data_IF_329714500958
#
_entry.id   IF_329714500958
#
_cell.length_a   1.000
_cell.length_b   1.000
_cell.length_c   1.000
_cell.angle_alpha   90.00
_cell.angle_beta   90.00
_cell.angle_gamma   90.00
#
_symmetry.space_group_name_H-M   'P 1'
#
loop_
_entity.id
_entity.type
_entity.pdbx_description
1 polymer ?
#
# COMPACT_ATOMS: atom_id res chain seq x y z
N UNK A 1 23.78 -1.32 11.56
CA UNK A 1 22.57 -2.06 12.09
C UNK A 1 22.87 -3.64 11.45
N UNK A 2 22.08 -4.69 12.01
CA UNK A 2 21.89 -5.57 11.51
C UNK A 2 20.13 -6.07 10.97
N UNK A 3 19.83 -6.35 10.08
CA UNK A 3 18.86 -6.53 9.64
C UNK A 3 17.83 -7.15 10.48
N UNK A 4 17.91 -8.21 11.60
CA UNK A 4 17.05 -8.43 12.48
C UNK A 4 16.41 -6.92 13.95
N UNK A 5 17.88 -6.01 13.91
CA UNK A 5 17.47 -4.95 14.59
C UNK A 5 16.95 -3.73 14.24
N UNK A 6 17.01 -3.52 13.12
CA UNK A 6 15.99 -2.84 12.29
C UNK A 6 14.61 -3.47 12.32
N UNK A 7 14.34 -4.55 12.17
CA UNK A 7 13.16 -5.06 12.11
C UNK A 7 12.38 -5.02 13.59
N UNK A 8 13.56 -5.12 14.35
CA UNK A 8 12.65 -5.06 15.97
C UNK A 8 12.24 -4.23 16.09
N UNK A 9 12.63 -2.41 15.27
CA UNK A 9 12.09 -1.18 15.62
C UNK A 9 11.05 -1.07 14.66
N UNK A 10 10.51 -1.90 13.56
CA UNK A 10 9.09 -1.73 12.82
C UNK A 10 8.02 -2.55 13.62
N UNK A 11 8.42 -3.80 14.14
CA UNK A 11 7.92 -4.47 14.45
C UNK A 11 6.97 -4.07 16.01
N UNK A 12 7.68 -3.29 16.52
CA UNK A 12 7.00 -2.33 17.41
C UNK A 12 5.65 -2.43 17.24
N UNK A 13 5.34 -1.69 16.14
CA UNK A 13 4.23 -1.29 15.31
C UNK A 13 3.92 -2.17 14.39
N UNK A 14 4.26 -3.20 13.93
CA UNK A 14 3.90 -4.02 12.95
C UNK A 14 4.39 -5.30 12.99
N UNK A 15 3.84 -5.62 13.60
CA UNK A 15 4.53 -7.43 13.86
C UNK A 15 5.14 -8.06 12.98
N UNK A 16 3.99 -7.96 12.07
CA UNK A 16 4.10 -9.10 10.47
C UNK A 16 5.05 -8.05 9.99
N UNK A 17 5.53 -7.21 9.89
CA UNK A 17 6.63 -6.19 8.88
C UNK A 17 7.98 -7.65 8.56
N UNK A 18 8.14 -7.05 7.46
CA UNK A 18 9.58 -7.17 6.23
C UNK A 18 10.29 -6.57 5.85
N UNK A 19 11.06 -6.68 4.96
CA UNK A 19 11.82 -5.65 4.22
C UNK A 19 11.31 -6.01 3.07
N UNK A 20 11.11 -4.73 2.50
CA UNK A 20 9.60 -4.73 0.94
C UNK A 20 10.57 -6.06 0.30
N UNK A 21 11.98 -5.54 -0.36
CA UNK A 21 12.39 -6.73 -0.97
C UNK A 21 12.33 -8.01 -0.87
N UNK A 22 11.97 -8.61 0.53
CA UNK A 22 11.65 -10.03 0.73
C UNK A 22 10.76 -10.01 0.37
N UNK A 23 9.64 -9.51 0.57
CA UNK A 23 8.03 -9.73 0.77
C UNK A 23 7.92 -9.88 -0.99
N UNK A 24 8.73 -8.80 -1.68
CA UNK A 24 8.33 -8.97 -3.24
C UNK A 24 9.08 -10.35 -3.30
N UNK A 25 9.96 -10.71 -3.41
CA UNK A 25 10.86 -11.97 -3.82
C UNK A 25 9.65 -13.07 -3.37
N UNK A 26 9.18 -13.01 -1.96
CA UNK A 26 8.46 -14.26 -1.86
C UNK A 26 6.84 -14.41 -2.40
N UNK A 27 6.39 -13.01 -2.88
CA UNK A 27 5.71 -12.78 -3.62
C UNK A 27 5.45 -13.55 -5.12
N UNK A 28 6.78 -13.33 -5.69
CA UNK A 28 7.22 -13.74 -7.20
C UNK A 28 7.74 -15.19 -7.13
N UNK A 29 7.90 -15.73 -5.82
CA UNK A 29 7.95 -17.21 -6.08
C UNK A 29 6.43 -18.27 -6.00
N UNK A 30 5.63 -17.16 -5.39
CA UNK A 30 4.50 -17.94 -5.01
C UNK A 30 4.16 -17.42 -6.29
N UNK A 31 4.16 -17.14 -7.15
CA UNK A 31 3.41 -16.80 -8.38
C UNK A 31 4.21 -17.47 -9.48
N UNK A 32 5.04 -17.86 -9.85
CA UNK A 32 5.94 -18.89 -10.07
C UNK A 32 5.71 -20.60 -9.89
N UNK A 33 5.87 -20.98 -8.39
CA UNK A 33 5.91 -22.10 -7.76
C UNK A 33 3.98 -22.17 -8.08
N UNK A 34 3.46 -22.02 -7.37
CA UNK A 34 2.13 -22.02 -7.35
C UNK A 34 1.07 -21.48 -8.75
N UNK A 35 0.98 -20.53 -8.64
CA UNK A 35 0.47 -19.95 -10.07
C UNK A 35 0.90 -20.27 -11.08
N UNK A 36 2.33 -20.64 -11.46
CA UNK A 36 2.72 -21.24 -12.93
C UNK A 36 2.64 -20.38 -13.51
N UNK A 37 3.04 -19.02 -13.25
CA UNK A 37 3.09 -17.88 -14.14
C UNK A 37 4.28 -16.83 -13.93
N UNK A 38 5.21 -16.49 -14.94
CA UNK A 38 6.26 -15.89 -15.21
C UNK A 38 6.03 -14.47 -14.87
N UNK A 39 6.64 -13.67 -14.24
CA UNK A 39 6.45 -12.04 -13.92
C UNK A 39 6.32 -11.42 -14.90
N UNK A 40 6.47 -12.00 -16.08
CA UNK A 40 6.54 -11.37 -18.19
C UNK A 40 4.40 -11.37 -18.16
N UNK A 41 4.01 -12.60 -17.51
CA UNK A 41 2.34 -12.48 -17.75
C UNK A 41 1.56 -11.85 -16.66
N UNK A 42 2.36 -11.16 -15.53
CA UNK A 42 1.61 -10.71 -15.00
C UNK A 42 1.80 -9.22 -15.57
N UNK A 43 0.08 -8.46 -15.38
CA UNK A 43 0.29 -7.30 -15.41
C UNK A 43 -0.27 -5.86 -14.33
N UNK A 44 0.77 -5.32 -14.16
CA UNK A 44 0.88 -4.62 -12.52
C UNK A 44 0.26 -3.36 -12.50
N UNK A 45 -0.48 -2.88 -12.01
CA UNK A 45 -0.88 -1.69 -11.09
C UNK A 45 -0.38 -1.08 -9.82
N UNK A 46 -0.12 -0.45 -9.04
CA UNK A 46 0.20 -0.27 -7.60
C UNK A 46 -0.59 1.21 -7.39
N UNK A 47 -1.18 1.38 -6.37
CA UNK A 47 -1.73 2.42 -5.85
C UNK A 47 -1.43 2.66 -4.79
N UNK A 48 -0.40 3.53 -4.71
CA UNK A 48 0.58 4.17 -3.49
C UNK A 48 0.82 5.24 -3.32
N UNK A 49 1.70 6.17 -2.34
CA UNK A 49 1.88 7.50 -2.44
C UNK A 49 2.12 8.07 -3.53
N UNK A 50 2.57 9.10 -3.86
CA UNK A 50 3.19 9.80 -5.01
C UNK A 50 4.32 9.96 -4.27
N UNK A 51 4.44 9.84 -2.70
CA UNK A 51 6.18 10.24 -2.13
C UNK A 51 7.26 9.93 -2.59
N UNK A 52 8.31 10.06 -3.09
CA UNK A 52 9.44 10.07 -4.06
C UNK A 52 9.77 8.59 -3.23
N UNK A 53 9.92 8.33 -1.92
CA UNK A 53 10.15 7.61 -1.57
C UNK A 53 9.79 6.15 -1.31
N UNK A 54 8.64 5.96 -2.27
CA UNK A 54 7.59 4.98 -2.30
C UNK A 54 8.46 3.38 -3.81
N UNK A 55 9.36 4.32 -3.91
CA UNK A 55 10.06 3.75 -5.12
C UNK A 55 11.28 2.93 -4.45
N UNK A 56 11.97 2.37 -3.39
CA UNK A 56 13.14 2.85 -2.70
C UNK A 56 13.11 1.00 -2.62
N UNK A 57 14.09 0.16 -3.11
CA UNK A 57 14.44 -1.22 -3.21
C UNK A 57 13.27 -2.46 -3.56
N UNK A 58 12.73 -1.90 -4.62
CA UNK A 58 11.78 -3.42 -5.49
C UNK A 58 13.31 -4.10 -5.85
N UNK A 59 13.09 -5.64 -6.03
CA UNK A 59 14.35 -6.49 -6.46
C UNK A 59 13.86 -6.52 -7.72
N UNK A 60 15.13 -6.86 -8.27
CA UNK A 60 15.73 -6.79 -9.98
C UNK A 60 14.03 -7.46 -10.36
N UNK A 61 13.91 -8.47 -9.86
CA UNK A 61 12.63 -9.96 -10.69
C UNK A 61 11.60 -8.91 -10.80
N UNK A 62 11.46 -7.84 -10.13
CA UNK A 62 9.50 -7.32 -9.93
C UNK A 62 10.05 -6.23 -11.24
N UNK A 63 11.45 -5.79 -11.94
CA UNK A 63 11.29 -5.65 -13.27
C UNK A 63 10.87 -6.45 -14.24
N UNK A 64 10.38 -7.36 -14.09
CA UNK A 64 10.00 -8.38 -15.28
C UNK A 64 8.34 -8.05 -15.38
N UNK A 65 7.67 -8.03 -14.56
CA UNK A 65 6.26 -7.27 -14.90
C UNK A 65 6.03 -6.37 -15.54
N UNK A 66 4.78 -6.22 -16.11
CA UNK A 66 4.40 -5.55 -17.65
C UNK A 66 3.71 -4.28 -16.65
N UNK A 67 4.04 -3.30 -16.90
CA UNK A 67 3.51 -1.82 -16.27
C UNK A 67 4.52 -0.94 -15.70
N UNK A 68 4.48 -0.80 -14.18
CA UNK A 68 3.22 -0.52 -13.60
C UNK A 68 2.30 0.49 -14.34
N UNK A 69 1.04 -0.19 -13.92
CA UNK A 69 -0.28 1.17 -14.57
C UNK A 69 -0.75 1.87 -12.81
N UNK A 70 -0.25 3.11 -12.70
CA UNK A 70 -0.30 3.99 -11.39
C UNK A 70 -1.85 4.28 -11.33
N UNK A 71 -2.66 3.75 -10.17
CA UNK A 71 -3.99 3.93 -9.61
C UNK A 71 -3.90 5.02 -8.39
N UNK A 72 -2.71 5.25 -7.77
CA UNK A 72 -2.93 5.83 -6.71
C UNK A 72 -2.36 7.45 -6.80
N UNK A 73 -2.45 8.09 -5.42
CA UNK A 73 -2.23 9.36 -5.53
C UNK A 73 -1.48 9.52 -3.89
N UNK A 74 -2.06 10.90 -3.34
CA UNK A 74 -1.75 10.83 -2.05
C UNK A 74 -2.27 9.87 -0.97
N UNK A 75 -1.18 9.57 -0.14
CA UNK A 75 -1.13 8.28 0.73
C UNK A 75 -2.07 6.89 0.07
N UNK A 76 -1.77 6.93 -1.40
CA UNK A 76 -2.03 6.08 -2.12
C UNK A 76 -3.68 5.13 -2.05
N UNK A 77 -4.83 6.46 -2.00
CA UNK A 77 -5.74 6.28 -2.53
C UNK A 77 -6.02 6.28 -3.57
N UNK A 78 -6.85 5.24 -4.35
CA UNK A 78 -6.72 5.03 -6.00
C UNK A 78 -7.89 5.72 -6.44
N UNK A 79 -7.18 6.89 -6.60
CA UNK A 79 -7.72 7.97 -7.35
C UNK A 79 -8.00 8.18 -8.76
N UNK A 80 -7.28 7.14 -9.89
CA UNK A 80 -7.67 6.92 -10.83
C UNK A 80 -9.33 6.14 -11.07
N UNK A 81 -9.85 6.26 -9.95
CA UNK A 81 -11.35 5.69 -10.03
C UNK A 81 -11.36 4.41 -11.14
N UNK A 82 -13.22 4.28 -10.91
CA UNK A 82 -13.56 2.99 -11.91
C UNK A 82 -13.15 3.16 -13.62
N UNK A 83 -12.96 4.60 -14.18
CA UNK A 83 -12.05 5.17 -15.29
C UNK A 83 -10.84 3.79 -15.61
N UNK A 84 -9.99 4.45 -14.62
CA UNK A 84 -8.47 4.11 -14.38
C UNK A 84 -8.51 2.68 -14.03
N UNK A 85 -9.20 1.40 -13.18
CA UNK A 85 -9.23 0.33 -13.28
C UNK A 85 -9.83 -0.05 -14.72
N UNK A 86 -10.86 -0.32 -15.61
CA UNK A 86 -10.98 -0.21 -17.15
C UNK A 86 -9.88 -0.01 -17.74
N UNK A 87 -9.41 1.34 -17.77
CA UNK A 87 -8.10 1.22 -18.66
C UNK A 87 -7.33 0.56 -18.49
N UNK A 88 -6.63 0.31 -17.09
CA UNK A 88 -5.76 -0.91 -16.57
C UNK A 88 -6.28 -2.19 -17.11
N UNK A 89 -7.14 -2.81 -16.88
CA UNK A 89 -7.71 -3.98 -17.23
C UNK A 89 -7.64 -4.73 -18.51
N UNK A 90 -7.54 -3.26 -19.92
CA UNK A 90 -7.54 -3.21 -21.30
C UNK A 90 -6.49 -3.59 -21.52
N UNK A 91 -5.47 -3.55 -20.74
CA UNK A 91 -3.64 -3.63 -21.37
C UNK A 91 -3.32 -5.32 -21.20
N UNK A 92 -3.94 -6.13 -20.39
CA UNK A 92 -3.88 -7.30 -20.00
C UNK A 92 -3.37 -8.26 -20.85
N UNK A 93 -2.22 -8.93 -20.72
CA UNK A 93 -1.90 -9.95 -21.89
C UNK A 93 -3.17 -11.09 -21.72
N UNK A 94 -3.81 -11.97 -23.05
CA UNK A 94 -4.12 -12.60 -22.99
C UNK A 94 -3.25 -13.82 -21.95
N UNK A 95 -4.15 -15.04 -21.47
CA UNK A 95 -3.83 -15.95 -20.28
C UNK A 95 -3.06 -15.42 -19.31
N UNK A 96 -2.79 -13.75 -19.17
CA UNK A 96 -1.77 -13.55 -17.90
C UNK A 96 -2.55 -13.31 -16.95
N UNK A 97 -2.37 -13.11 -15.55
CA UNK A 97 -2.47 -12.27 -14.49
C UNK A 97 -2.72 -10.60 -14.34
N UNK A 98 -3.60 -9.91 -13.35
CA UNK A 98 -3.92 -8.90 -12.96
C UNK A 98 -2.96 -9.09 -11.83
N UNK A 99 -2.14 -7.98 -11.31
CA UNK A 99 -1.98 -7.85 -9.83
C UNK A 99 -1.81 -6.10 -9.62
N UNK A 100 -2.47 -6.23 -8.34
CA UNK A 100 -2.90 -4.80 -8.05
C UNK A 100 -2.62 -4.88 -6.56
N UNK A 101 -1.42 -4.00 -6.61
CA UNK A 101 -0.55 -4.13 -5.05
C UNK A 101 -0.84 -2.54 -4.88
N UNK A 102 -1.01 -2.11 -3.49
CA UNK A 102 -1.76 -1.25 -2.88
C UNK A 102 -1.47 -1.06 -1.32
N UNK A 103 -1.63 0.08 -1.04
CA UNK A 103 -1.46 0.91 0.47
C UNK A 103 -1.31 2.18 0.87
N UNK A 104 -1.61 2.73 2.15
CA UNK A 104 -1.03 3.55 2.64
C UNK A 104 0.74 3.54 2.78
N UNK A 105 1.57 4.72 3.21
CA UNK A 105 2.65 4.44 3.70
C UNK A 105 2.90 5.14 4.90
N UNK A 106 3.47 4.77 5.64
CA UNK A 106 3.79 5.65 7.45
C UNK A 106 5.66 5.37 6.94
N UNK A 107 6.12 6.67 7.79
CA UNK A 107 7.41 6.97 7.92
C UNK A 107 7.88 6.22 9.31
N UNK A 108 8.56 5.47 9.83
CA UNK A 108 9.72 5.25 10.87
C UNK A 108 10.90 5.70 11.27
N UNK A 109 11.71 6.58 11.72
CA UNK A 109 12.78 6.87 11.89
C UNK A 109 14.04 5.91 12.74
N UNK A 110 14.52 5.52 12.53
CA UNK A 110 15.76 4.50 13.12
C UNK A 110 15.41 4.86 14.67
N UNK A 111 15.10 5.87 15.14
CA UNK A 111 14.56 5.96 16.85
C UNK A 111 13.06 5.62 17.12
N UNK A 112 12.61 5.13 16.12
CA UNK A 112 11.08 4.47 16.14
C UNK A 112 10.14 5.63 16.45
N UNK A 113 10.31 6.93 15.93
CA UNK A 113 9.58 7.99 15.71
C UNK A 113 8.24 7.88 14.46
N UNK A 114 6.90 7.78 14.32
CA UNK A 114 6.34 7.28 13.85
C UNK A 114 6.12 8.44 12.90
N UNK A 115 5.66 8.50 11.72
CA UNK A 115 5.11 9.87 11.17
C UNK A 115 6.26 10.40 10.16
N UNK A 116 7.60 10.24 9.98
CA UNK A 116 8.16 10.66 10.04
C UNK A 116 9.81 9.83 9.62
N UNK A 117 10.77 10.68 8.67
CA UNK A 117 11.87 9.93 8.34
C UNK A 117 13.15 10.53 7.96
N UNK A 118 14.13 10.70 7.94
CA UNK A 118 15.56 11.67 7.73
C UNK A 118 15.69 11.24 6.69
N UNK A 119 15.65 12.37 5.57
CA UNK A 119 15.22 12.26 3.91
C UNK A 119 16.84 12.63 3.70
N UNK A 120 17.18 12.38 2.74
CA UNK A 120 18.76 11.96 2.19
C UNK A 120 18.66 13.85 1.81
N UNK A 121 19.97 14.40 2.02
CA UNK A 121 20.16 15.99 2.14
C UNK A 121 19.19 16.97 2.99
N UNK A 122 19.03 16.36 3.93
CA UNK A 122 18.19 17.01 4.96
C UNK A 122 18.93 17.18 6.28
N UNK A 123 18.68 18.32 6.84
CA UNK A 123 18.95 18.32 8.63
C UNK A 123 18.41 17.83 9.26
N UNK A 124 17.15 18.02 9.38
CA UNK A 124 15.82 17.48 9.88
C UNK A 124 15.15 16.54 9.27
N UNK A 125 14.07 15.67 9.91
CA UNK A 125 13.22 14.95 9.83
C UNK A 125 12.27 15.18 9.15
N UNK A 126 11.27 14.94 8.16
CA UNK A 126 10.25 15.68 7.45
C UNK A 126 9.20 14.61 7.77
N UNK A 127 7.90 14.98 7.68
CA UNK A 127 6.65 14.11 7.40
C UNK A 127 6.71 13.07 6.58
N UNK A 128 6.31 11.82 6.93
CA UNK A 128 5.82 10.67 6.44
C UNK A 128 4.92 10.02 6.56
N UNK A 129 3.48 9.41 6.16
CA UNK A 129 3.02 10.24 5.06
C UNK A 129 2.80 11.30 5.23
N UNK A 130 3.06 12.55 4.20
CA UNK A 130 2.84 13.99 4.57
C UNK A 130 1.24 14.29 4.39
N UNK A 131 0.86 13.83 3.70
CA UNK A 131 -0.72 13.70 3.60
C UNK A 131 -1.28 13.51 4.94
N UNK A 132 -1.53 12.17 5.36
CA UNK A 132 -1.60 11.50 6.59
C UNK A 132 -1.64 12.52 7.90
N UNK A 133 -0.15 12.80 7.71
CA UNK A 133 0.30 13.73 8.90
C UNK A 133 -0.36 15.39 8.69
N UNK A 134 -0.98 16.06 7.47
CA UNK A 134 -1.72 17.26 7.01
C UNK A 134 -3.44 17.13 7.43
N UNK A 135 -3.96 15.59 7.14
CA UNK A 135 -4.80 15.24 7.74
C UNK A 135 -5.21 15.25 9.11
N UNK A 136 -4.86 14.75 9.62
CA UNK A 136 -4.32 14.29 11.33
C UNK A 136 -4.74 15.64 11.76
N UNK A 137 -3.29 16.11 11.17
CA UNK A 137 -3.54 17.83 12.19
C UNK A 137 -4.50 18.82 11.97
N UNK A 138 -5.67 18.13 10.57
CA UNK A 138 -6.80 19.47 10.21
C UNK A 138 -7.38 18.86 11.73
N UNK A 139 -7.33 17.37 11.14
CA UNK A 139 -8.22 16.12 12.42
C UNK A 139 -8.93 16.84 14.31
N UNK A 140 -7.35 16.77 14.58
CA UNK A 140 -6.97 17.30 15.99
C UNK A 140 -7.00 18.80 16.47
N UNK A 141 -7.59 19.53 15.30
CA UNK A 141 -7.49 21.14 15.06
C UNK A 141 -9.13 21.31 15.24
N UNK A 142 -10.02 20.04 15.00
CA UNK A 142 -10.92 20.35 14.27
C UNK A 142 -11.08 21.06 13.08
N UNK A 143 -10.28 21.29 12.34
CA UNK A 143 -10.79 22.26 11.28
C UNK A 143 -10.92 21.27 9.93
N UNK A 144 -11.50 19.76 9.56
CA UNK A 144 -11.82 19.57 8.49
C UNK A 144 -13.30 19.77 8.76
N UNK A 145 -13.87 20.30 7.70
CA UNK A 145 -15.45 20.97 7.66
C UNK A 145 -16.23 19.64 6.68
N UNK A 146 -17.11 18.90 7.26
CA UNK A 146 -17.61 17.45 6.91
C UNK A 146 -18.14 17.70 5.61
N UNK A 147 -18.19 17.08 4.48
CA UNK A 147 -18.53 16.57 3.34
C UNK A 147 -17.97 17.98 2.29
N UNK A 148 -16.66 18.74 2.48
CA UNK A 148 -15.64 19.92 1.84
C UNK A 148 -15.07 19.50 1.11
N UNK A 149 -14.58 19.06 0.07
CA UNK A 149 -13.95 18.47 -0.91
C UNK A 149 -14.19 19.60 -2.19
N UNK A 150 -13.21 19.81 -2.43
CA UNK A 150 -12.68 20.96 -3.44
C UNK A 150 -11.95 20.56 -4.87
N UNK A 151 -12.02 20.89 -6.12
CA UNK A 151 -11.32 20.52 -7.34
C UNK A 151 -9.86 20.68 -7.00
N UNK A 152 -9.53 21.76 -6.54
CA UNK A 152 -8.00 22.16 -5.99
C UNK A 152 -7.59 21.35 -5.47
N UNK A 153 -7.82 21.01 -4.04
CA UNK A 153 -6.78 20.07 -3.01
C UNK A 153 -7.95 19.06 -2.80
N UNK A 154 -8.97 18.47 -4.32
CA UNK A 154 -9.29 16.96 -3.61
C UNK A 154 -8.96 15.91 -3.40
N UNK A 155 -7.76 15.63 -4.22
CA UNK A 155 -7.01 14.52 -2.90
C UNK A 155 -7.15 14.48 -1.51
N UNK A 156 -6.61 15.48 -1.24
CA UNK A 156 -6.28 15.81 0.47
C UNK A 156 -8.05 15.97 1.26
N UNK A 157 -8.75 16.73 0.43
CA UNK A 157 -9.59 16.82 1.13
C UNK A 157 -10.50 15.06 1.52
N UNK A 158 -10.26 14.34 0.37
CA UNK A 158 -10.87 12.94 0.54
C UNK A 158 -10.14 12.50 1.66
N UNK A 159 -8.79 12.23 1.63
CA UNK A 159 -8.05 12.28 3.15
C UNK A 159 -8.57 12.07 4.21
N UNK A 160 -8.94 14.08 3.99
CA UNK A 160 -9.55 14.31 5.00
C UNK A 160 -10.90 14.03 5.82
N UNK A 161 -11.56 13.38 4.79
CA UNK A 161 -12.89 13.20 5.07
C UNK A 161 -13.42 11.74 5.39
N UNK A 162 -12.45 10.90 5.17
CA UNK A 162 -11.69 9.40 5.26
C UNK A 162 -11.56 9.43 6.63
N UNK A 163 -10.70 10.43 7.30
CA UNK A 163 -10.26 10.32 8.78
C UNK A 163 -10.95 10.99 9.82
N UNK A 164 -12.04 11.63 8.80
CA UNK A 164 -13.19 12.90 9.83
C UNK A 164 -14.26 11.91 10.04
N UNK A 165 -14.68 10.42 9.19
CA UNK A 165 -15.90 9.58 9.30
C UNK A 165 -15.47 8.73 10.74
N UNK A 166 -14.08 8.72 10.77
CA UNK A 166 -13.14 7.79 12.01
C UNK A 166 -12.84 8.16 13.16
N UNK A 167 -13.22 9.50 13.27
CA UNK A 167 -12.23 10.84 14.29
C UNK A 167 -12.49 10.08 15.42
N UNK A 168 -13.46 9.10 15.80
CA UNK A 168 -13.42 8.92 17.77
C UNK A 168 -12.78 8.06 17.84
N UNK A 169 -12.26 7.21 16.66
CA UNK A 169 -11.28 5.79 16.38
C UNK A 169 -9.71 6.70 16.46
N UNK A 170 -9.40 7.38 16.05
CA UNK A 170 -8.17 7.84 15.79
C UNK A 170 -7.51 9.05 16.64
N UNK A 171 -8.77 9.75 17.28
CA UNK A 171 -8.25 10.55 19.00
C UNK A 171 -8.02 9.47 20.08
N UNK A 172 -9.07 8.41 19.88
CA UNK A 172 -9.11 7.71 21.44
C UNK A 172 -7.66 6.66 21.46
N UNK A 173 -6.95 6.78 20.13
CA UNK A 173 -5.66 5.86 20.34
C UNK A 173 -4.15 6.43 20.62
N UNK A 174 -3.55 5.78 21.17
CA UNK A 174 -2.66 6.07 21.84
C UNK A 174 -1.66 6.65 20.54
N UNK A 175 -1.26 6.08 19.51
CA UNK A 175 -0.65 6.35 18.78
C UNK A 175 -1.69 6.74 17.39
N UNK A 176 -1.85 7.69 17.33
CA UNK A 176 -3.04 8.34 16.45
C UNK A 176 -2.81 8.49 14.74
N UNK A 177 -1.18 8.86 14.29
CA UNK A 177 -1.04 8.48 12.63
C UNK A 177 -0.78 6.94 12.86
N UNK A 178 -0.46 5.97 13.61
CA UNK A 178 -0.78 4.56 13.22
C UNK A 178 -2.02 4.36 13.08
N UNK A 179 -2.88 4.95 13.89
CA UNK A 179 -4.37 4.40 13.68
C UNK A 179 -4.84 5.11 12.30
N UNK A 180 -4.54 6.61 11.96
CA UNK A 180 -4.77 7.08 11.06
C UNK A 180 -4.54 6.25 9.50
N UNK A 181 -3.03 5.60 9.71
CA UNK A 181 -2.75 5.11 8.51
C UNK A 181 -3.66 3.79 8.31
N UNK A 182 -3.71 2.74 9.46
CA UNK A 182 -4.73 1.59 9.55
C UNK A 182 -6.45 2.51 8.59
N UNK A 183 -6.47 3.13 9.55
CA UNK A 183 -7.86 3.79 8.36
C UNK A 183 -8.22 4.32 7.09
N UNK A 184 -6.60 4.82 6.82
CA UNK A 184 -6.50 5.02 5.46
C UNK A 184 -6.52 3.76 4.58
N UNK A 185 -5.59 2.72 5.21
CA UNK A 185 -5.76 0.95 4.23
C UNK A 185 -6.64 0.49 4.45
N UNK A 186 -7.81 0.31 5.34
CA UNK A 186 -9.30 0.44 5.10
C UNK A 186 -9.83 0.94 4.04
N UNK A 187 -9.74 2.27 3.74
CA UNK A 187 -10.96 2.91 2.80
C UNK A 187 -9.87 2.56 1.43
N UNK A 188 -9.00 2.44 1.40
CA UNK A 188 -8.08 1.74 0.21
C UNK A 188 -8.96 0.62 -0.21
N UNK A 189 -8.47 -0.07 0.22
CA UNK A 189 -8.95 -1.83 0.67
C UNK A 189 -10.34 -1.61 0.34
N UNK A 190 -11.13 -0.86 0.86
CA UNK A 190 -12.76 -1.39 0.34
C UNK A 190 -12.75 -0.71 -1.04
N UNK A 191 -12.24 0.51 -1.40
CA UNK A 191 -11.92 1.04 -2.49
C UNK A 191 -11.88 0.21 -3.75
N UNK A 192 -10.36 -0.63 -3.69
CA UNK A 192 -9.91 -1.42 -4.47
C UNK A 192 -11.07 -2.70 -4.63
N UNK A 193 -11.63 -3.01 -3.76
CA UNK A 193 -12.49 -4.49 -3.73
C UNK A 193 -13.65 -3.63 -4.87
N UNK A 194 -13.98 -2.92 -4.69
CA UNK A 194 -15.78 -2.19 -5.35
C UNK A 194 -15.05 -1.98 -6.58
N UNK A 195 -13.86 -1.42 -7.12
CA UNK A 195 -13.50 -1.24 -7.87
C UNK A 195 -13.35 -2.46 -8.98
N UNK A 196 -12.97 -3.71 -8.23
CA UNK A 196 -12.11 -5.08 -8.68
C UNK A 196 -14.01 -5.29 -9.30
N UNK A 197 -14.82 -5.55 -8.11
CA UNK A 197 -16.04 -6.22 -8.71
C UNK A 197 -16.61 -4.77 -9.85
N UNK A 198 -16.63 -4.41 -9.99
CA UNK A 198 -17.16 -3.15 -10.90
C UNK A 198 -16.52 -3.21 -12.40
N UNK A 199 -15.45 -4.19 -12.96
CA UNK A 199 -14.43 -4.54 -13.77
C UNK A 199 -14.38 -5.51 -14.26
N UNK A 200 -14.79 -5.88 -15.30
CA UNK A 200 -14.43 -7.18 -16.17
C UNK A 200 -12.99 -7.07 -16.73
N UNK A 201 -12.32 -8.32 -16.20
CA UNK A 201 -10.97 -8.90 -16.79
C UNK A 201 -10.61 -9.51 -17.98
N UNK A 202 -10.06 -9.79 -18.47
CA UNK A 202 -9.46 -10.80 -19.58
C UNK A 202 -8.30 -11.94 -20.11
N UNK A 203 -8.69 -12.21 -18.05
CA UNK A 203 -7.28 -12.83 -17.57
C UNK A 203 -7.73 -13.97 -17.15
N UNK A 204 -6.85 -15.04 -16.55
CA UNK A 204 -7.21 -16.00 -15.64
C UNK A 204 -6.73 -15.51 -14.07
N UNK A 205 -6.17 -14.56 -13.63
CA UNK A 205 -6.11 -14.62 -12.11
C UNK A 205 -6.09 -12.88 -12.17
N UNK A 206 -7.04 -12.45 -11.04
CA UNK A 206 -6.88 -10.92 -10.19
C UNK A 206 -6.00 -11.61 -8.84
N UNK A 207 -4.72 -10.60 -8.83
CA UNK A 207 -4.24 -10.90 -8.15
C UNK A 207 -4.56 -9.50 -6.66
N UNK A 208 -4.89 -9.44 -5.93
CA UNK A 208 -4.80 -8.42 -4.21
C UNK A 208 -3.82 -8.37 -3.39
N UNK A 209 -2.71 -7.32 -3.61
CA UNK A 209 -2.03 -7.32 -2.38
C UNK A 209 -2.00 -5.66 -1.90
N UNK A 210 -2.61 -6.08 -0.44
CA UNK A 210 -2.95 -5.12 0.49
C UNK A 210 -2.16 -4.64 1.54
N UNK A 211 -1.07 -4.00 1.93
CA UNK A 211 -0.25 -3.84 2.55
C UNK A 211 0.07 -2.17 3.16
N UNK A 212 0.51 -2.28 4.39
CA UNK A 212 1.01 -0.85 5.07
C UNK A 212 2.68 -0.68 4.40
N UNK A 213 3.07 0.07 3.22
CA UNK A 213 4.22 0.22 3.06
C UNK A 213 4.85 0.98 4.39
N UNK A 214 5.84 1.04 4.21
CA UNK A 214 6.55 1.08 5.79
C UNK A 214 8.31 1.95 5.15
N UNK A 215 8.39 3.07 5.43
CA UNK A 215 9.75 4.00 4.81
C UNK A 215 10.41 4.17 6.34
N UNK A 216 11.90 4.19 5.62
CA UNK A 216 12.41 4.20 7.30
C UNK A 216 13.88 5.73 7.01
N UNK A 217 14.40 5.72 7.67
CA UNK A 217 16.15 6.48 7.51
C UNK A 217 16.55 5.65 6.51
N UNK A 218 17.24 6.81 5.48
CA UNK A 218 18.05 6.22 4.17
C UNK A 218 18.94 4.70 4.78
N UNK A 219 19.46 5.02 6.21
CA UNK A 219 20.31 3.68 6.24
C UNK A 219 19.78 2.83 6.74
N UNK A 220 18.04 2.71 6.95
CA UNK A 220 17.58 1.86 7.04
C UNK A 220 16.79 0.98 6.30
N UNK A 221 16.56 1.43 5.22
CA UNK A 221 15.47 0.45 4.07
C UNK A 221 14.09 1.09 3.97
N UNK A 222 13.57 -0.31 3.35
CA UNK A 222 11.99 -0.34 2.85
C UNK A 222 11.50 -1.38 3.58
N UNK A 223 10.27 -1.38 4.43
CA UNK A 223 9.62 -2.55 5.04
C UNK A 223 8.18 -2.45 4.22
N UNK A 224 7.51 -3.55 4.80
CA UNK A 224 6.15 -3.85 4.26
C UNK A 224 5.21 -4.62 5.24
N UNK A 225 4.42 -4.62 5.91
CA UNK A 225 3.02 -5.30 6.89
C UNK A 225 1.94 -5.62 5.63
N UNK A 226 2.10 -6.90 5.04
CA UNK A 226 1.10 -7.16 4.07
C UNK A 226 -0.35 -7.45 5.32
N UNK A 227 -1.45 -6.99 4.51
CA UNK A 227 -2.82 -7.19 4.90
C UNK A 227 -3.88 -8.21 4.63
N UNK A 228 -3.38 -7.89 2.99
CA UNK A 228 -4.06 -9.16 2.25
C UNK A 228 -3.42 -9.54 0.99
N UNK A 229 -3.55 -10.87 0.94
CA UNK A 229 -2.99 -11.25 -0.29
C UNK A 229 -4.44 -12.10 -1.11
N UNK A 230 -4.52 -11.96 -1.95
CA UNK A 230 -5.72 -12.74 -2.05
C UNK A 230 -5.73 -13.16 -3.90
N UNK A 231 -6.04 -14.42 -3.96
CA UNK A 231 -6.01 -14.90 -5.51
C UNK A 231 -7.65 -15.41 -5.88
N UNK A 232 -8.20 -14.26 -7.30
CA UNK A 232 -9.18 -14.83 -7.43
C UNK A 232 -8.84 -15.12 -8.86
N UNK A 233 -9.28 -16.45 -9.06
CA UNK A 233 -9.35 -17.50 -10.30
C UNK A 233 -10.60 -17.15 -11.23
N UNK A 234 -10.57 -16.44 -12.02
CA UNK A 234 -11.70 -15.79 -13.23
C UNK A 234 -12.35 -17.33 -13.67
N UNK A 235 -11.60 -18.40 -13.81
CA UNK A 235 -11.76 -19.58 -14.93
C UNK A 235 -12.72 -20.28 -13.89
N UNK A 236 -13.06 -20.57 -12.39
CA UNK A 236 -13.52 -21.11 -11.89
C UNK A 236 -14.62 -20.22 -10.90
N UNK A 237 -14.04 -18.98 -11.01
CA UNK A 237 -15.03 -17.65 -9.86
C UNK A 237 -14.26 -17.98 -8.55
N UNK A 238 -14.07 -18.64 -8.19
CA UNK A 238 -13.20 -18.59 -6.73
C UNK A 238 -12.37 -17.38 -6.11
N UNK A 239 -12.12 -17.09 -4.88
CA UNK A 239 -11.85 -16.03 -4.52
C UNK A 239 -10.94 -16.79 -3.05
N UNK A 240 -9.71 -17.06 -3.15
CA UNK A 240 -9.27 -17.54 -2.16
C UNK A 240 -8.20 -16.45 -1.63
N UNK A 241 -7.95 -16.73 0.23
CA UNK A 241 -6.74 -15.78 0.78
C UNK A 241 -5.70 -16.37 0.89
N UNK A 242 -4.67 -15.87 0.70
CA UNK A 242 -3.08 -17.03 0.80
C UNK A 242 -2.13 -16.27 1.80
N UNK A 243 -3.24 -15.49 2.56
CA UNK A 243 -1.77 -14.14 3.38
C UNK A 243 -1.51 -15.21 4.06
N UNK A 244 -1.83 -16.05 4.93
CA UNK A 244 -1.51 -17.07 6.06
C UNK A 244 -0.36 -17.66 6.13
N UNK A 245 -0.29 -18.82 4.56
CA UNK A 245 0.87 -19.29 4.04
C UNK A 245 1.87 -18.04 3.83
N UNK A 246 1.54 -16.91 3.05
CA UNK A 246 2.63 -16.33 2.53
C UNK A 246 3.20 -15.50 3.95
N UNK A 247 2.66 -15.32 5.05
CA UNK A 247 3.22 -15.01 6.65
C UNK A 247 3.75 -16.42 7.51
N UNK A 248 3.69 -17.47 6.92
CA UNK A 248 3.75 -18.52 7.71
C UNK A 248 5.56 -18.54 7.73
N UNK A 249 6.09 -17.92 6.50
CA UNK A 249 7.51 -18.39 6.21
C UNK A 249 8.41 -17.01 7.06
N UNK A 250 7.91 -16.41 7.65
CA UNK A 250 8.46 -15.95 9.03
C UNK A 250 9.30 -16.35 10.28
N UNK A 251 8.88 -17.59 10.66
CA UNK A 251 9.46 -18.23 11.27
C UNK A 251 11.07 -19.11 10.99
#
# INVERSE_FOLDING_TARGET
MLKKERLEIIRKYYPNAITLIDSVNRAIDYYEEVLQLEPSKIMFADSICSDDVNSIQYPTRAQEFLGPFKMGGLNGFPFTGLTGMKAFASHIPDDGAVLIYYGPHIGITKNGILGEIHRVGQSKNSNCCGAAKGALGKLLKNEIVEDEVTEMDYQMNVLEQILFKQKSRIMDSNLPIAEATEVIYEAIDQRINELVSSTKYNCKYVILVGAILINSDSDMGSYTSTKRFDIINLEDNTRQSVIDEFLSVLK
#
